data_IF_778205341453
#
_entry.id   IF_778205341453
#
_cell.length_a   1.000
_cell.length_b   1.000
_cell.length_c   1.000
_cell.angle_alpha   90.00
_cell.angle_beta   90.00
_cell.angle_gamma   90.00
#
_symmetry.space_group_name_H-M   'P 1'
#
loop_
_entity.id
_entity.type
_entity.pdbx_description
1 polymer ?
#
# COMPACT_ATOMS: atom_id res chain seq x y z
N UNK A 1 -18.36 -35.64 4.29
CA UNK A 1 -17.41 -34.52 3.91
C UNK A 1 -18.08 -33.44 4.65
N UNK A 2 -17.28 -33.04 5.47
CA UNK A 2 -17.60 -31.53 6.17
C UNK A 2 -16.98 -30.82 4.70
N UNK A 3 -17.26 -29.47 4.83
CA UNK A 3 -16.86 -28.52 3.68
C UNK A 3 -16.97 -27.12 4.24
N UNK A 4 -15.40 -27.08 4.31
CA UNK A 4 -15.12 -25.30 4.65
C UNK A 4 -16.36 -24.57 4.00
N UNK A 5 -16.50 -23.43 4.69
CA UNK A 5 -17.50 -22.25 3.87
C UNK A 5 -16.75 -20.99 4.22
N UNK A 6 -16.67 -19.81 3.33
CA UNK A 6 -16.70 -18.55 3.69
C UNK A 6 -17.57 -18.03 4.18
N UNK A 7 -18.21 -17.44 5.42
CA UNK A 7 -18.77 -16.94 6.32
C UNK A 7 -19.03 -15.59 6.07
N UNK A 8 -18.15 -14.85 5.93
CA UNK A 8 -17.64 -13.23 6.01
C UNK A 8 -16.24 -12.96 5.06
N UNK A 9 -16.58 -11.70 4.72
CA UNK A 9 -14.99 -11.24 3.71
C UNK A 9 -15.23 -9.71 4.28
N UNK A 10 -13.72 -9.13 4.92
CA UNK A 10 -13.98 -8.26 5.05
C UNK A 10 -13.88 -7.25 4.11
N UNK A 11 -14.53 -6.11 4.40
CA UNK A 11 -13.77 -4.73 2.82
C UNK A 11 -12.34 -5.04 2.24
N UNK A 12 -12.34 -4.96 1.24
CA UNK A 12 -10.91 -4.69 0.63
C UNK A 12 -9.99 -3.20 1.44
N UNK A 13 -8.51 -3.92 1.80
CA UNK A 13 -8.16 -2.92 2.39
C UNK A 13 -6.73 -2.43 1.15
N UNK A 14 -6.45 -1.19 1.36
CA UNK A 14 -5.52 -0.63 0.32
C UNK A 14 -4.56 -1.57 0.96
N UNK A 15 -3.21 -1.80 0.06
CA UNK A 15 -2.20 -2.74 0.38
C UNK A 15 -0.95 -1.24 1.42
N UNK A 16 -0.25 -1.97 1.53
CA UNK A 16 1.04 -0.86 2.62
C UNK A 16 1.73 0.27 1.88
N UNK A 17 1.49 0.97 2.67
CA UNK A 17 1.84 2.61 2.03
C UNK A 17 3.42 2.68 2.56
N UNK A 18 4.32 3.46 1.08
CA UNK A 18 5.07 3.76 1.18
C UNK A 18 4.62 5.05 2.09
N UNK A 19 6.27 5.28 2.74
CA UNK A 19 5.36 7.38 3.52
C UNK A 19 7.58 7.75 3.37
N UNK A 20 6.85 8.81 3.47
CA UNK A 20 8.02 9.62 2.87
C UNK A 20 8.19 10.62 4.46
N UNK A 21 9.39 10.63 5.35
CA UNK A 21 9.25 11.86 6.18
C UNK A 21 8.56 13.19 5.86
N UNK A 22 7.88 13.94 6.94
CA UNK A 22 7.38 15.17 6.42
C UNK A 22 8.54 16.12 5.99
N UNK A 23 10.08 16.12 6.30
CA UNK A 23 10.88 16.80 6.09
C UNK A 23 11.64 16.93 4.90
N UNK A 24 10.72 16.22 3.81
CA UNK A 24 11.27 15.75 2.26
C UNK A 24 10.94 16.58 1.32
N UNK A 25 12.23 17.23 0.93
CA UNK A 25 12.10 18.19 -0.30
C UNK A 25 10.40 17.73 -1.52
N UNK A 26 9.59 18.60 -1.54
CA UNK A 26 8.76 18.07 -2.82
C UNK A 26 9.27 17.56 -4.15
N UNK A 27 10.62 18.22 -4.62
CA UNK A 27 11.19 17.86 -5.53
C UNK A 27 11.67 16.00 -5.46
N UNK A 28 12.35 15.97 -4.11
CA UNK A 28 12.74 14.62 -3.74
C UNK A 28 12.04 13.60 -3.82
N UNK A 29 10.58 13.92 -3.22
CA UNK A 29 9.33 12.93 -2.74
C UNK A 29 9.18 12.89 -3.98
N UNK A 30 9.04 13.90 -5.07
CA UNK A 30 8.39 13.34 -6.44
C UNK A 30 9.20 12.23 -7.50
N UNK A 31 10.50 12.38 -6.90
CA UNK A 31 11.96 11.67 -7.63
C UNK A 31 11.74 10.45 -7.08
N UNK A 32 11.69 9.88 -5.87
CA UNK A 32 11.44 9.26 -5.17
C UNK A 32 10.69 8.01 -5.43
N UNK A 33 9.38 8.75 -5.82
CA UNK A 33 8.06 8.26 -6.34
C UNK A 33 8.26 7.86 -7.74
N UNK A 34 8.72 8.51 -9.06
CA UNK A 34 9.55 7.61 -10.10
C UNK A 34 9.98 6.59 -9.68
N UNK A 35 11.13 6.84 -9.48
CA UNK A 35 12.12 5.71 -9.49
C UNK A 35 11.83 4.75 -8.82
N UNK A 36 10.73 4.67 -7.91
CA UNK A 36 10.08 3.57 -7.19
C UNK A 36 9.13 3.14 -8.29
N UNK A 37 8.18 3.59 -8.81
CA UNK A 37 7.65 3.68 -9.79
C UNK A 37 8.41 2.52 -11.09
N UNK A 38 9.13 3.38 -11.73
CA UNK A 38 10.36 2.84 -12.69
C UNK A 38 10.59 1.10 -12.14
N UNK A 39 11.08 1.06 -11.17
CA UNK A 39 11.69 0.30 -10.73
C UNK A 39 10.64 -1.34 -10.52
N UNK A 40 9.56 -0.81 -10.48
CA UNK A 40 8.31 -1.62 -11.25
C UNK A 40 8.34 -2.64 -12.27
N UNK A 41 9.05 -1.68 -13.40
CA UNK A 41 8.38 -2.17 -14.80
C UNK A 41 10.15 -2.60 -15.19
N UNK A 42 11.33 -2.49 -14.84
CA UNK A 42 12.17 -3.22 -14.75
C UNK A 42 12.71 -4.57 -14.32
N UNK A 43 13.05 -5.25 -15.10
CA UNK A 43 13.37 -6.70 -14.75
C UNK A 43 14.18 -6.89 -13.51
N UNK A 44 15.28 -6.26 -12.95
CA UNK A 44 16.05 -5.95 -11.60
C UNK A 44 15.18 -5.84 -10.82
N UNK A 45 14.91 -4.81 -11.07
CA UNK A 45 13.47 -4.03 -9.55
C UNK A 45 12.68 -5.37 -9.18
N UNK A 46 11.75 -5.55 -10.25
CA UNK A 46 10.94 -6.54 -10.41
C UNK A 46 10.50 -7.71 -9.81
N UNK A 47 12.50 -8.30 -9.70
CA UNK A 47 12.73 -9.69 -9.38
C UNK A 47 12.74 -9.23 -7.93
N UNK A 48 13.56 -8.23 -6.92
CA UNK A 48 13.33 -7.48 -5.80
C UNK A 48 12.28 -7.60 -5.06
N UNK A 49 11.20 -6.81 -6.12
CA UNK A 49 9.78 -6.51 -5.77
C UNK A 49 9.46 -7.95 -4.86
N UNK A 50 9.24 -9.27 -6.29
CA UNK A 50 8.80 -10.25 -6.20
C UNK A 50 9.33 -11.00 -4.54
N UNK A 51 10.53 -11.08 -4.70
CA UNK A 51 11.18 -11.42 -3.27
C UNK A 51 10.96 -11.13 -2.45
N UNK A 52 10.34 -9.70 -2.00
CA UNK A 52 9.59 -8.89 -0.63
C UNK A 52 8.09 -9.26 -1.01
N UNK A 53 7.39 -10.24 -1.81
CA UNK A 53 6.06 -10.42 -1.68
C UNK A 53 5.11 -9.62 -2.46
N UNK A 54 6.29 -8.41 -3.17
CA UNK A 54 5.49 -7.15 -3.60
C UNK A 54 5.21 -7.77 -5.35
N UNK A 55 3.69 -7.74 -5.63
CA UNK A 55 3.30 -7.95 -6.87
C UNK A 55 3.48 -6.57 -7.77
N UNK A 56 3.35 -5.22 -7.07
CA UNK A 56 4.08 -4.49 -7.60
C UNK A 56 3.51 -2.63 -7.05
N UNK A 57 4.21 -1.78 -7.62
CA UNK A 57 3.97 -0.44 -6.88
C UNK A 57 2.95 -0.10 -7.05
N UNK A 58 1.78 1.03 -7.11
CA UNK A 58 1.00 2.35 -7.47
C UNK A 58 1.25 3.41 -7.05
N UNK A 59 0.95 4.31 -7.93
CA UNK A 59 0.71 5.80 -7.09
C UNK A 59 -0.35 5.69 -6.03
N UNK A 60 -0.14 6.18 -4.69
CA UNK A 60 -0.97 6.39 -3.35
C UNK A 60 -1.01 7.70 -3.01
N UNK A 61 -2.18 7.32 -2.94
CA UNK A 61 -3.14 9.44 -2.68
C UNK A 61 -3.71 9.09 -0.68
N UNK A 62 -3.73 9.97 -0.35
CA UNK A 62 -4.83 9.93 1.12
C UNK A 62 -6.00 9.53 0.72
N UNK A 63 -6.82 9.77 -0.55
CA UNK A 63 -7.59 9.15 -0.39
C UNK A 63 -8.37 7.30 -0.82
N UNK A 64 -7.03 6.89 -0.61
CA UNK A 64 -6.96 5.76 -1.33
C UNK A 64 -6.82 4.90 0.29
N UNK A 65 -6.67 5.62 1.33
CA UNK A 65 -6.86 5.02 2.42
C UNK A 65 -7.66 5.19 3.61
N UNK A 66 -8.51 6.20 3.05
CA UNK A 66 -9.96 6.62 3.54
C UNK A 66 -10.64 5.84 4.29
N UNK A 67 -10.84 4.70 3.49
CA UNK A 67 -11.04 3.05 4.14
C UNK A 67 -10.65 2.92 5.73
N UNK A 68 -9.52 3.38 5.47
CA UNK A 68 -8.77 2.52 7.16
C UNK A 68 -8.98 3.76 7.64
N UNK A 69 -9.26 5.46 7.79
CA UNK A 69 -9.68 5.93 8.42
C UNK A 69 -10.99 5.62 9.43
N UNK A 70 -11.99 5.22 8.17
CA UNK A 70 -13.32 4.42 9.46
C UNK A 70 -12.77 3.33 10.87
N UNK A 71 -11.96 2.60 10.88
CA UNK A 71 -11.51 1.69 11.75
C UNK A 71 -10.30 2.12 12.64
N UNK A 72 -9.28 3.05 12.52
CA UNK A 72 -8.43 3.57 13.43
C UNK A 72 -9.01 5.26 14.04
N UNK A 73 -10.26 5.71 13.58
CA UNK A 73 -10.92 6.53 14.09
C UNK A 73 -11.40 6.35 15.47
N UNK A 74 -10.50 6.12 16.43
CA UNK A 74 -10.81 5.26 17.80
C UNK A 74 -11.56 6.14 18.66
N UNK A 75 -12.85 7.06 18.34
CA UNK A 75 -13.36 7.66 19.08
C UNK A 75 -15.10 6.46 19.09
N UNK A 76 -14.72 5.64 18.34
CA UNK A 76 -15.50 4.84 18.73
C UNK A 76 -15.17 3.45 19.93
N UNK A 77 -13.87 3.51 20.47
CA UNK A 77 -13.16 2.92 21.54
C UNK A 77 -13.90 3.53 23.23
N UNK A 78 -14.69 3.54 23.46
CA UNK A 78 -15.59 3.94 24.52
C UNK A 78 -15.36 2.83 25.44
#
# INVERSE_FOLDING_TARGET
>A
VERMRILAQSEAMPGLAWLLGPGVEPALAAEIRSLLLNYNDEAPGHSAMRAGGISGLRPATPANYKIVNKYVDTKNFK
#
